data_IF_687292543632
#
_entry.id   IF_687292543632
#
_cell.length_a   1.000
_cell.length_b   1.000
_cell.length_c   1.000
_cell.angle_alpha   90.00
_cell.angle_beta   90.00
_cell.angle_gamma   90.00
#
_symmetry.space_group_name_H-M   'P 1'
#
loop_
_entity.id
_entity.type
_entity.pdbx_description
1 polymer ?
#
# COMPACT_ATOMS: atom_id res chain seq x y z
N UNK A 1 24.95 18.59 16.11
CA UNK A 1 25.67 18.81 15.06
C UNK A 1 26.96 17.16 14.90
N UNK A 2 27.24 16.70 14.32
CA UNK A 2 27.55 15.00 14.17
C UNK A 2 29.24 15.67 13.47
N UNK A 3 29.30 15.73 12.23
CA UNK A 3 30.49 16.69 11.50
C UNK A 3 31.25 18.36 12.06
N UNK A 4 30.19 18.79 12.73
CA UNK A 4 30.98 20.53 13.14
C UNK A 4 31.93 20.80 12.29
N UNK A 5 31.71 21.35 11.24
CA UNK A 5 32.92 22.47 10.44
C UNK A 5 32.75 23.40 10.91
N UNK A 6 34.71 24.03 11.24
CA UNK A 6 35.04 25.29 11.11
C UNK A 6 34.85 26.03 9.92
N UNK A 7 34.86 25.55 9.21
CA UNK A 7 34.53 26.62 7.55
C UNK A 7 33.42 25.17 6.85
N UNK A 8 32.69 26.06 6.08
CA UNK A 8 31.96 25.61 4.92
C UNK A 8 32.42 26.41 3.42
N UNK A 9 32.87 25.06 2.60
CA UNK A 9 33.27 25.92 1.42
C UNK A 9 31.73 24.57 0.38
N UNK A 10 31.06 26.14 -0.20
CA UNK A 10 30.04 25.73 -1.34
C UNK A 10 31.45 25.86 -2.50
N UNK A 11 31.41 24.15 -3.56
CA UNK A 11 31.63 24.29 -5.03
C UNK A 11 30.11 24.62 -5.80
N UNK A 12 30.06 25.71 -6.31
CA UNK A 12 28.36 26.13 -6.50
C UNK A 12 28.35 26.14 -8.15
N UNK A 13 28.57 24.90 -8.51
CA UNK A 13 27.80 24.54 -9.80
C UNK A 13 26.69 24.98 -10.14
N UNK A 14 26.14 25.51 -11.22
CA UNK A 14 24.95 25.85 -11.68
C UNK A 14 23.89 24.93 -12.69
N UNK A 15 25.12 24.05 -13.43
CA UNK A 15 24.30 23.13 -14.55
C UNK A 15 23.05 22.40 -13.71
N UNK A 16 23.06 22.14 -12.71
CA UNK A 16 21.65 21.43 -12.13
C UNK A 16 20.56 22.30 -12.39
N UNK A 17 20.93 23.69 -12.59
CA UNK A 17 19.32 24.60 -12.45
C UNK A 17 18.40 24.35 -13.43
N UNK A 18 17.75 24.78 -13.56
CA UNK A 18 15.78 24.58 -14.44
C UNK A 18 16.55 25.72 -15.71
N UNK A 19 16.37 24.33 -16.65
CA UNK A 19 17.06 25.42 -18.61
C UNK A 19 18.58 25.40 -18.84
N UNK A 20 19.04 24.54 -18.02
CA UNK A 20 20.55 24.32 -18.04
C UNK A 20 20.75 23.14 -18.96
N UNK A 21 21.03 22.67 -20.39
CA UNK A 21 21.03 21.78 -21.42
C UNK A 21 22.09 21.07 -20.82
N UNK A 22 22.66 20.88 -20.45
CA UNK A 22 23.72 19.93 -20.04
C UNK A 22 23.51 18.84 -18.41
N UNK A 23 22.93 19.75 -18.02
CA UNK A 23 22.48 18.79 -15.91
C UNK A 23 21.18 18.39 -16.58
N UNK A 24 20.12 19.00 -17.32
CA UNK A 24 18.68 18.60 -17.35
C UNK A 24 18.15 18.40 -16.40
N UNK A 25 18.82 19.18 -15.02
CA UNK A 25 17.97 19.11 -13.88
C UNK A 25 17.01 19.93 -13.67
N UNK A 26 16.12 20.36 -12.73
CA UNK A 26 14.71 21.26 -12.49
C UNK A 26 15.39 21.76 -10.57
N UNK A 27 16.21 22.06 -10.70
CA UNK A 27 16.63 22.56 -9.49
C UNK A 27 16.17 24.71 -9.63
N UNK A 28 15.12 25.40 -9.34
CA UNK A 28 14.99 26.44 -9.27
C UNK A 28 15.79 27.10 -8.48
N UNK A 29 15.84 28.81 -9.05
CA UNK A 29 16.92 29.88 -7.83
C UNK A 29 16.56 29.72 -6.46
N UNK A 30 15.05 29.31 -6.04
CA UNK A 30 15.12 29.23 -5.02
C UNK A 30 15.37 27.70 -3.81
N UNK A 31 15.41 27.01 -4.71
CA UNK A 31 16.15 25.75 -4.27
C UNK A 31 17.37 25.72 -4.41
N UNK A 32 18.18 26.70 -4.53
CA UNK A 32 19.14 26.93 -4.41
C UNK A 32 19.93 28.20 -3.19
N UNK A 33 18.19 28.88 -2.80
CA UNK A 33 18.79 30.06 -1.79
C UNK A 33 18.61 28.69 -0.70
N UNK A 34 17.62 27.83 -0.46
CA UNK A 34 17.16 27.06 0.33
C UNK A 34 18.01 26.16 0.83
N UNK A 35 18.94 25.78 0.09
CA UNK A 35 20.23 24.94 -0.04
C UNK A 35 21.64 26.03 1.14
N UNK A 36 21.67 26.93 0.74
CA UNK A 36 22.67 28.02 0.88
C UNK A 36 22.33 28.59 2.69
N UNK A 37 21.06 28.75 2.80
CA UNK A 37 20.25 28.98 3.83
C UNK A 37 20.89 27.97 4.94
N UNK A 38 20.14 26.85 4.64
CA UNK A 38 20.56 25.65 5.63
C UNK A 38 22.26 25.44 5.94
N UNK A 39 23.34 26.02 5.14
CA UNK A 39 24.47 25.96 5.50
C UNK A 39 24.85 27.12 6.08
N UNK A 40 24.32 27.71 6.50
CA UNK A 40 24.64 29.20 6.87
C UNK A 40 24.81 29.45 8.10
N UNK A 41 23.62 28.25 8.78
CA UNK A 41 23.78 28.00 9.96
C UNK A 41 24.81 27.05 10.34
N UNK A 42 25.63 26.45 9.86
CA UNK A 42 26.95 26.06 10.56
C UNK A 42 28.20 27.00 10.46
N UNK A 43 29.07 26.18 11.01
CA UNK A 43 30.70 26.50 11.09
C UNK A 43 30.44 28.31 11.78
N UNK A 44 29.38 29.21 12.60
CA UNK A 44 29.17 30.22 12.65
C UNK A 44 28.97 31.25 11.68
N UNK A 45 28.45 30.94 10.89
CA UNK A 45 28.26 31.53 9.48
C UNK A 45 29.33 31.88 8.35
N UNK A 46 30.39 30.70 8.27
CA UNK A 46 31.83 30.78 8.07
C UNK A 46 31.40 30.25 6.53
N UNK A 47 30.55 30.72 5.56
CA UNK A 47 30.62 30.04 4.55
C UNK A 47 31.17 30.71 3.13
N UNK A 48 32.17 29.56 2.26
CA UNK A 48 32.25 30.57 0.81
C UNK A 48 31.53 29.63 -0.13
N UNK A 49 31.26 30.88 -0.68
CA UNK A 49 30.57 29.75 -2.52
C UNK A 49 31.85 30.57 -3.10
N UNK A 50 32.11 29.26 -4.27
CA UNK A 50 32.90 29.63 -5.16
C UNK A 50 32.33 29.08 -6.05
N UNK A 51 32.40 30.14 -7.18
CA UNK A 51 31.23 29.83 -8.26
C UNK A 51 32.25 28.87 -9.67
N UNK A 52 31.57 27.34 -10.20
CA UNK A 52 32.34 26.31 -11.34
C UNK A 52 31.51 26.23 -12.19
N UNK A 53 30.50 25.55 -12.48
CA UNK A 53 30.22 24.96 -13.82
C UNK A 53 28.76 25.73 -13.61
N UNK A 54 28.21 25.90 -14.95
CA UNK A 54 26.85 26.46 -15.26
C UNK A 54 26.88 26.71 -16.85
N UNK A 55 25.67 26.00 -17.36
CA UNK A 55 26.19 26.81 -19.23
C UNK A 55 24.66 27.34 -20.00
N UNK A 56 23.15 27.47 -19.22
CA UNK A 56 22.54 28.65 -19.01
C UNK A 56 22.89 29.92 -18.16
N UNK A 57 23.23 30.92 -19.43
CA UNK A 57 23.15 32.40 -18.38
C UNK A 57 22.27 32.86 -18.11
N UNK A 58 21.49 32.11 -18.45
CA UNK A 58 19.75 33.44 -17.18
C UNK A 58 19.89 32.04 -16.01
N UNK A 59 19.87 30.85 -16.10
CA UNK A 59 20.09 30.08 -14.99
C UNK A 59 21.33 30.25 -13.93
N UNK A 60 22.27 30.45 -14.57
CA UNK A 60 23.50 30.94 -14.08
C UNK A 60 23.24 32.33 -13.54
N UNK A 61 22.61 33.00 -13.91
CA UNK A 61 22.40 34.79 -13.28
C UNK A 61 21.78 34.82 -12.30
N UNK A 62 20.37 34.22 -12.43
CA UNK A 62 19.24 34.14 -11.65
C UNK A 62 19.55 33.36 -10.02
N UNK A 63 20.41 32.07 -10.17
CA UNK A 63 20.39 30.96 -9.36
C UNK A 63 21.46 31.77 -8.28
N UNK A 64 22.40 32.53 -9.24
CA UNK A 64 23.69 33.15 -8.39
C UNK A 64 23.14 34.32 -7.58
N UNK A 65 22.29 35.38 -8.06
CA UNK A 65 21.85 36.23 -7.11
C UNK A 65 20.68 35.49 -6.44
N UNK A 66 20.25 34.53 -6.39
CA UNK A 66 19.23 34.08 -5.23
C UNK A 66 20.19 33.28 -3.96
N UNK A 67 21.22 32.55 -4.17
CA UNK A 67 22.73 32.52 -3.54
C UNK A 67 23.17 33.67 -2.96
N UNK A 68 23.37 34.58 -3.20
CA UNK A 68 24.30 35.73 -2.73
C UNK A 68 22.98 36.93 -2.11
N UNK A 69 21.55 36.95 -2.07
CA UNK A 69 20.76 37.48 -1.22
C UNK A 69 20.74 36.98 -0.07
N UNK A 70 20.52 35.36 0.16
CA UNK A 70 20.97 34.46 1.33
C UNK A 70 21.97 34.70 1.75
N UNK A 71 23.69 35.35 1.25
CA UNK A 71 24.73 35.36 1.75
C UNK A 71 24.93 36.71 2.49
N UNK A 72 23.69 37.67 1.99
CA UNK A 72 23.75 38.81 2.80
C UNK A 72 22.42 39.36 3.78
N UNK A 73 22.08 38.18 3.87
CA UNK A 73 20.83 37.45 5.32
C UNK A 73 19.81 38.00 4.86
N UNK A 74 19.50 38.09 3.81
CA UNK A 74 17.88 37.45 3.28
C UNK A 74 17.01 36.61 3.18
N UNK A 75 16.17 36.21 3.78
CA UNK A 75 14.98 34.38 4.17
C UNK A 75 15.26 34.71 2.40
N UNK A 76 15.16 33.08 1.77
CA UNK A 76 14.86 32.44 1.05
C UNK A 76 13.04 32.51 0.92
N UNK A 77 12.66 32.96 -0.51
CA UNK A 77 11.52 32.79 -0.93
C UNK A 77 10.64 31.07 0.09
N UNK A 78 9.67 31.58 -0.15
CA UNK A 78 9.27 30.03 0.11
C UNK A 78 8.66 29.20 -0.94
N UNK A 79 8.88 27.93 -0.80
CA UNK A 79 8.97 26.65 -1.79
C UNK A 79 7.49 25.66 -1.42
N UNK A 80 7.12 26.12 -2.65
CA UNK A 80 6.08 24.79 -2.95
C UNK A 80 5.89 23.89 -2.43
N UNK A 81 4.57 22.88 -1.99
CA UNK A 81 4.52 21.70 -1.47
C UNK A 81 5.77 20.24 -2.59
N UNK A 82 6.76 20.16 -2.10
CA UNK A 82 7.55 19.11 -2.83
C UNK A 82 7.27 17.59 -2.66
N UNK A 83 6.99 16.81 -3.53
CA UNK A 83 7.35 15.17 -3.58
C UNK A 83 9.07 14.78 -3.83
N UNK A 84 9.54 13.72 -3.06
CA UNK A 84 10.63 13.40 -3.57
C UNK A 84 9.71 12.30 -4.63
N UNK A 85 11.01 11.91 -6.02
CA UNK A 85 10.79 10.84 -6.75
C UNK A 85 11.05 9.70 -6.18
N UNK A 86 10.43 8.33 -6.73
CA UNK A 86 10.62 7.56 -6.61
C UNK A 86 12.44 6.98 -6.59
N UNK A 87 13.20 7.47 -7.54
CA UNK A 87 14.33 7.50 -7.92
C UNK A 87 15.35 8.31 -7.12
N UNK A 88 14.84 9.48 -6.84
CA UNK A 88 15.61 10.15 -5.98
C UNK A 88 15.52 10.00 -4.32
N UNK A 89 14.43 8.91 -3.69
CA UNK A 89 14.16 8.02 -2.82
C UNK A 89 14.66 7.28 -2.27
N UNK A 90 15.16 5.81 -3.24
CA UNK A 90 15.93 5.10 -3.75
C UNK A 90 17.38 5.23 -3.41
N UNK A 91 17.82 6.21 -4.27
CA UNK A 91 18.99 6.91 -3.87
C UNK A 91 19.84 7.11 -2.68
N UNK A 92 18.45 8.09 -2.07
CA UNK A 92 19.22 9.12 -1.11
C UNK A 92 19.13 7.82 0.49
N UNK A 93 18.38 6.46 0.26
CA UNK A 93 17.89 5.20 1.28
C UNK A 93 19.29 4.60 1.07
N UNK A 94 19.82 3.64 -0.45
CA UNK A 94 21.17 3.48 -0.44
C UNK A 94 22.32 4.25 -0.05
N UNK A 95 22.68 5.03 0.11
CA UNK A 95 23.12 6.35 0.31
C UNK A 95 22.79 6.43 2.41
N UNK A 96 21.73 6.63 2.75
CA UNK A 96 21.50 6.22 4.04
C UNK A 96 22.07 5.05 4.52
N UNK A 97 21.59 3.73 4.18
CA UNK A 97 21.93 2.89 4.34
C UNK A 97 23.45 2.54 4.22
N UNK A 98 24.51 2.79 3.63
CA UNK A 98 25.85 2.99 3.37
C UNK A 98 26.80 3.65 4.65
N UNK A 99 26.25 4.99 4.80
CA UNK A 99 26.23 5.84 5.80
C UNK A 99 26.13 6.04 6.95
N UNK A 100 24.72 5.07 7.22
CA UNK A 100 24.54 4.90 8.82
C UNK A 100 25.62 3.95 9.36
N UNK A 101 26.62 3.30 8.82
CA UNK A 101 28.03 2.87 9.25
C UNK A 101 28.91 3.90 10.18
N UNK A 102 28.99 5.19 9.91
CA UNK A 102 30.08 6.31 10.12
C UNK A 102 28.90 6.94 11.07
N UNK A 103 27.89 7.53 10.51
CA UNK A 103 26.97 8.29 11.04
C UNK A 103 25.87 8.26 11.88
N UNK A 104 25.74 8.64 13.30
CA UNK A 104 24.71 8.14 14.18
C UNK A 104 23.42 8.64 13.76
N UNK A 105 23.53 10.11 12.61
CA UNK A 105 21.87 11.14 12.87
C UNK A 105 21.42 10.35 11.41
N UNK A 106 22.17 9.09 11.02
CA UNK A 106 21.65 8.47 9.65
C UNK A 106 20.85 7.53 10.12
N UNK A 107 19.52 7.06 10.02
CA UNK A 107 18.18 5.91 10.14
C UNK A 107 17.91 5.70 9.15
N UNK A 108 18.39 4.17 8.27
CA UNK A 108 17.92 3.90 6.81
C UNK A 108 16.27 3.34 7.21
N UNK A 109 15.76 3.24 8.36
CA UNK A 109 14.47 2.78 8.77
C UNK A 109 13.54 3.75 7.89
N UNK A 110 13.70 5.76 7.89
CA UNK A 110 12.97 6.41 8.12
C UNK A 110 13.00 7.08 6.56
N UNK A 111 13.98 6.57 5.56
CA UNK A 111 14.08 6.88 4.50
C UNK A 111 13.65 5.14 3.18
N UNK A 112 12.99 4.61 3.99
CA UNK A 112 12.43 3.25 3.22
C UNK A 112 11.49 3.35 1.95
N UNK A 113 12.46 3.53 0.82
CA UNK A 113 11.36 3.11 -0.05
C UNK A 113 10.31 2.66 -0.44
N UNK A 114 9.34 2.79 -0.90
CA UNK A 114 7.78 2.48 -0.95
C UNK A 114 7.94 1.18 -2.24
N UNK A 115 7.87 0.03 -1.58
CA UNK A 115 8.09 -1.02 -2.28
C UNK A 115 7.34 -1.12 -3.75
N UNK A 116 8.05 -1.65 -4.76
CA UNK A 116 7.13 -1.77 -6.05
C UNK A 116 7.53 -2.89 -5.93
N UNK A 117 6.61 -4.12 -6.19
CA UNK A 117 7.03 -5.92 -6.02
C UNK A 117 7.18 -5.74 -7.35
N UNK A 118 7.55 -7.04 -7.87
CA UNK A 118 8.32 -7.11 -9.14
C UNK A 118 7.03 -8.21 -9.55
N UNK A 119 6.73 -8.77 -10.51
CA UNK A 119 5.79 -9.49 -11.31
C UNK A 119 6.11 -11.14 -10.75
N UNK A 120 7.55 -11.18 -10.48
CA UNK A 120 7.94 -12.69 -9.86
C UNK A 120 7.56 -13.01 -8.58
N UNK A 121 7.42 -12.22 -7.57
CA UNK A 121 6.75 -11.92 -6.08
C UNK A 121 5.40 -12.30 -5.85
N UNK A 122 5.45 -13.16 -4.88
CA UNK A 122 4.29 -13.54 -4.28
C UNK A 122 3.50 -12.74 -3.40
N UNK A 123 2.44 -12.21 -2.66
CA UNK A 123 2.79 -12.03 -1.56
C UNK A 123 1.81 -12.62 -0.53
N UNK A 124 2.56 -12.48 0.67
CA UNK A 124 2.06 -13.43 1.92
C UNK A 124 0.79 -13.55 2.20
N UNK A 125 -0.23 -13.17 1.64
CA UNK A 125 -1.26 -13.14 1.59
C UNK A 125 -2.06 -13.79 0.58
N UNK A 126 -1.34 -13.83 -0.63
CA UNK A 126 -1.66 -14.42 -1.74
C UNK A 126 -1.47 -15.95 -1.60
N UNK A 127 -0.63 -15.85 -0.71
CA UNK A 127 -0.01 -17.58 -0.32
C UNK A 127 -0.58 -18.04 0.54
N UNK A 128 -1.28 -17.36 1.35
CA UNK A 128 -2.15 -17.65 2.39
C UNK A 128 -3.97 -17.89 1.96
N UNK A 129 -3.91 -17.38 1.18
CA UNK A 129 -5.31 -17.53 0.33
C UNK A 129 -4.97 -19.02 -0.06
N UNK A 130 -4.40 -18.96 -1.12
CA UNK A 130 -4.14 -20.20 -1.80
C UNK A 130 -4.15 -21.40 -0.76
N UNK A 131 -3.39 -21.60 0.16
CA UNK A 131 -3.04 -22.38 1.20
C UNK A 131 -4.86 -22.92 2.35
N UNK A 132 -5.59 -21.76 2.27
CA UNK A 132 -7.08 -21.75 2.66
C UNK A 132 -7.71 -22.41 1.76
N UNK A 133 -7.44 -21.73 0.20
CA UNK A 133 -8.35 -22.53 -0.69
C UNK A 133 -8.26 -23.95 -0.64
N UNK A 134 -7.01 -24.96 -0.68
CA UNK A 134 -6.11 -26.27 -0.60
C UNK A 134 -6.84 -26.88 0.20
N UNK A 135 -6.86 -26.00 2.06
CA UNK A 135 -7.31 -26.90 2.76
C UNK A 135 -8.87 -27.40 2.76
N UNK A 136 -9.75 -25.76 2.19
CA UNK A 136 -11.30 -26.37 2.13
C UNK A 136 -11.48 -27.20 1.22
N UNK A 137 -10.71 -27.14 -0.21
CA UNK A 137 -10.98 -28.64 -0.85
C UNK A 137 -10.63 -29.78 -0.67
N UNK A 138 -9.40 -30.28 -0.22
CA UNK A 138 -9.03 -30.94 0.77
C UNK A 138 -9.84 -31.90 1.47
N UNK A 139 -10.18 -30.92 2.61
CA UNK A 139 -10.74 -31.42 3.73
C UNK A 139 -12.36 -31.13 3.83
N UNK A 140 -13.04 -30.43 2.99
CA UNK A 140 -14.25 -30.28 2.65
C UNK A 140 -14.98 -30.28 1.71
N UNK A 141 -14.23 -30.82 0.41
CA UNK A 141 -14.89 -30.76 -0.93
C UNK A 141 -15.55 -29.37 -1.27
N UNK A 142 -15.21 -28.51 -0.82
CA UNK A 142 -15.53 -27.38 -1.46
C UNK A 142 -15.02 -26.80 -2.40
N UNK A 143 -15.43 -26.13 -3.59
CA UNK A 143 -15.00 -25.67 -4.97
C UNK A 143 -15.32 -24.33 -5.15
N UNK A 144 -14.72 -23.47 -5.90
CA UNK A 144 -14.59 -22.31 -6.33
C UNK A 144 -16.09 -21.91 -6.96
N UNK A 145 -16.54 -20.93 -6.33
CA UNK A 145 -17.78 -20.23 -7.75
C UNK A 145 -17.11 -19.15 -8.12
N UNK A 146 -17.02 -19.68 -9.81
CA UNK A 146 -16.48 -18.62 -11.03
C UNK A 146 -17.77 -17.06 -11.02
N UNK A 147 -16.75 -16.09 -10.98
CA UNK A 147 -17.70 -14.96 -10.41
C UNK A 147 -17.44 -14.35 -12.11
N UNK A 148 -18.75 -14.02 -12.79
CA UNK A 148 -19.03 -13.82 -14.16
C UNK A 148 -18.37 -12.05 -14.43
N UNK A 149 -17.94 -10.99 -13.71
CA UNK A 149 -17.94 -9.83 -14.05
C UNK A 149 -16.17 -9.62 -13.75
N UNK A 150 -15.42 -10.03 -15.11
CA UNK A 150 -14.49 -9.35 -14.75
C UNK A 150 -13.50 -8.57 -13.68
N UNK A 151 -14.59 -7.81 -13.39
CA UNK A 151 -13.59 -6.79 -12.14
C UNK A 151 -13.66 -7.13 -10.56
N UNK A 152 -14.62 -8.28 -11.01
CA UNK A 152 -14.86 -9.36 -9.22
C UNK A 152 -13.90 -10.49 -9.55
N UNK A 153 -14.01 -10.95 -11.07
CA UNK A 153 -13.24 -12.08 -10.78
C UNK A 153 -11.51 -11.59 -11.09
N UNK A 154 -11.15 -10.54 -11.20
CA UNK A 154 -9.70 -10.16 -10.93
C UNK A 154 -9.49 -10.02 -9.90
N UNK A 155 -10.45 -9.20 -8.79
CA UNK A 155 -10.55 -8.95 -7.45
C UNK A 155 -10.61 -10.72 -6.30
N UNK A 156 -11.36 -11.42 -6.43
CA UNK A 156 -11.94 -12.13 -5.65
C UNK A 156 -12.11 -13.18 -6.47
N UNK A 157 -11.44 -13.89 -7.42
CA UNK A 157 -11.00 -15.60 -7.72
C UNK A 157 -10.26 -15.95 -6.89
N UNK A 158 -10.40 -17.16 -6.31
CA UNK A 158 -9.75 -17.83 -5.56
C UNK A 158 -10.62 -17.57 -3.96
N UNK A 159 -11.38 -16.89 -3.92
CA UNK A 159 -11.94 -16.60 -2.55
C UNK A 159 -13.27 -16.36 -2.13
N UNK A 160 -13.94 -17.18 -3.21
CA UNK A 160 -15.10 -17.33 -2.78
C UNK A 160 -15.76 -18.95 -3.10
N UNK A 161 -15.51 -19.22 -1.84
CA UNK A 161 -15.57 -21.15 -1.95
C UNK A 161 -17.14 -21.65 -1.52
N UNK A 162 -17.41 -22.64 -2.09
CA UNK A 162 -19.21 -23.18 -1.42
C UNK A 162 -18.68 -24.88 -1.28
N UNK A 163 -19.95 -25.49 -0.52
CA UNK A 163 -20.31 -26.78 -0.94
C UNK A 163 -20.97 -27.04 -2.21
N UNK A 164 -20.57 -28.21 -2.00
CA UNK A 164 -21.67 -29.09 -3.83
C UNK A 164 -22.92 -29.26 -3.32
N UNK A 165 -23.50 -28.87 -2.17
CA UNK A 165 -24.94 -29.18 -1.70
C UNK A 165 -25.30 -27.73 -1.54
N UNK A 166 -25.39 -26.56 -1.85
CA UNK A 166 -25.66 -25.43 -1.73
C UNK A 166 -26.49 -25.06 -2.36
N UNK A 167 -27.18 -25.69 -3.40
CA UNK A 167 -28.49 -25.17 -3.88
C UNK A 167 -29.91 -25.79 -3.05
N UNK A 168 -29.27 -27.21 -2.72
CA UNK A 168 -30.41 -28.27 -2.34
C UNK A 168 -30.94 -28.23 -0.89
N UNK A 169 -29.61 -27.37 0.29
CA UNK A 169 -29.65 -27.50 1.70
C UNK A 169 -30.59 -26.90 2.20
N UNK A 170 -31.50 -26.82 3.19
CA UNK A 170 -32.75 -25.90 3.81
C UNK A 170 -31.63 -24.93 4.75
N UNK A 171 -30.87 -25.41 5.50
CA UNK A 171 -30.33 -24.42 5.90
C UNK A 171 -28.78 -24.63 5.52
N UNK A 172 -28.27 -22.75 5.36
CA UNK A 172 -27.21 -22.66 4.77
C UNK A 172 -26.35 -21.23 5.40
N UNK A 173 -24.80 -21.83 5.69
CA UNK A 173 -24.07 -20.19 6.29
C UNK A 173 -23.18 -19.92 5.10
N UNK A 174 -23.50 -18.19 5.31
CA UNK A 174 -22.80 -17.22 4.34
C UNK A 174 -22.23 -16.60 5.02
N UNK A 175 -21.10 -15.76 4.50
CA UNK A 175 -20.18 -14.81 4.46
C UNK A 175 -18.86 -14.67 4.84
N UNK A 176 -18.06 -13.75 5.50
CA UNK A 176 -16.54 -13.58 5.78
C UNK A 176 -16.27 -14.33 7.42
N UNK A 177 -15.64 -15.61 7.34
CA UNK A 177 -15.59 -16.43 8.06
C UNK A 177 -14.11 -16.32 8.65
N UNK A 178 -13.36 -15.40 7.75
CA UNK A 178 -11.78 -14.82 8.55
C UNK A 178 -11.53 -13.58 8.58
N UNK A 179 -10.85 -13.28 9.32
CA UNK A 179 -10.34 -11.92 9.14
C UNK A 179 -8.97 -11.97 8.37
N UNK A 180 -8.47 -11.12 7.60
CA UNK A 180 -7.39 -10.81 7.58
C UNK A 180 -7.29 -9.22 7.23
N UNK A 181 -6.30 -8.56 8.48
CA UNK A 181 -6.03 -7.40 8.26
C UNK A 181 -5.11 -7.31 7.54
N UNK A 182 -5.21 -6.04 7.27
CA UNK A 182 -3.82 -5.07 6.10
C UNK A 182 -2.95 -4.36 7.47
N UNK A 183 -2.04 -4.92 8.07
CA UNK A 183 -1.09 -4.55 9.42
C UNK A 183 0.62 -4.81 8.55
N UNK A 184 1.13 -3.70 8.28
CA UNK A 184 2.66 -4.01 8.70
C UNK A 184 3.23 -4.76 7.90
N UNK A 185 4.07 -3.83 7.04
CA UNK A 185 4.77 -4.52 5.48
C UNK A 185 5.74 -5.34 5.55
N UNK A 186 6.82 -5.29 6.86
CA UNK A 186 7.45 -5.66 7.20
C UNK A 186 7.40 -6.55 8.58
N UNK A 187 7.33 -7.91 8.84
CA UNK A 187 7.74 -8.74 9.47
C UNK A 187 8.52 -10.06 9.42
N UNK A 188 10.64 -9.65 10.23
CA UNK A 188 10.94 -10.75 9.89
C UNK A 188 10.39 -12.20 10.25
N UNK A 189 9.40 -12.70 9.26
CA UNK A 189 9.08 -14.30 9.81
C UNK A 189 9.88 -14.94 9.99
N UNK A 190 10.30 -15.25 10.99
CA UNK A 190 11.18 -16.62 11.48
C UNK A 190 10.44 -17.66 10.89
N UNK A 191 10.36 -18.43 9.97
CA UNK A 191 9.76 -19.71 9.27
C UNK A 191 9.57 -20.64 10.25
N UNK A 192 10.47 -21.40 11.03
CA UNK A 192 10.36 -22.27 11.74
C UNK A 192 9.34 -22.10 13.46
N UNK A 193 9.01 -20.71 13.54
CA UNK A 193 8.55 -20.13 14.58
C UNK A 193 7.58 -19.59 14.52
N UNK A 194 6.75 -19.42 13.38
CA UNK A 194 5.87 -18.00 12.85
C UNK A 194 4.81 -19.35 12.65
N UNK A 195 3.62 -19.11 13.35
CA UNK A 195 1.97 -20.31 13.20
C UNK A 195 1.25 -19.45 13.35
N UNK A 196 0.11 -20.45 11.76
CA UNK A 196 -0.79 -20.01 11.23
C UNK A 196 -2.04 -20.35 12.10
N UNK A 197 -2.78 -19.22 12.57
CA UNK A 197 -3.73 -19.74 13.68
C UNK A 197 -5.09 -19.18 13.50
N UNK A 198 -5.98 -20.48 12.29
CA UNK A 198 -6.97 -20.00 11.47
C UNK A 198 -8.32 -21.09 12.56
N UNK A 199 -9.18 -20.14 13.41
CA UNK A 199 -10.30 -20.16 14.04
C UNK A 199 -11.36 -20.66 13.17
N UNK A 200 -11.56 -20.29 12.08
CA UNK A 200 -12.25 -20.32 11.32
C UNK A 200 -12.63 -22.10 10.50
N UNK A 201 -11.68 -22.88 11.09
CA UNK A 201 -11.56 -24.17 10.71
C UNK A 201 -12.62 -25.10 11.72
N UNK A 202 -12.99 -24.48 13.13
CA UNK A 202 -13.72 -25.13 13.85
C UNK A 202 -14.92 -24.59 13.31
N UNK A 203 -15.28 -23.69 12.96
CA UNK A 203 -16.88 -23.14 12.21
C UNK A 203 -17.24 -24.07 11.67
N UNK A 204 -16.08 -23.81 10.67
CA UNK A 204 -16.36 -24.83 9.05
C UNK A 204 -16.47 -26.63 9.24
N UNK A 205 -15.76 -26.84 10.53
CA UNK A 205 -15.65 -28.48 10.52
C UNK A 205 -17.12 -28.79 11.61
N UNK A 206 -17.77 -27.86 12.61
CA UNK A 206 -18.84 -27.62 13.05
C UNK A 206 -19.91 -27.71 11.93
N UNK A 207 -20.26 -26.65 10.88
CA UNK A 207 -21.11 -26.78 10.33
C UNK A 207 -21.32 -27.70 9.07
N UNK A 208 -20.16 -28.57 9.02
CA UNK A 208 -20.34 -29.82 8.18
C UNK A 208 -20.70 -30.87 8.72
N UNK A 209 -20.22 -30.80 9.69
CA UNK A 209 -21.05 -32.08 11.01
C UNK A 209 -22.40 -32.07 11.25
N UNK A 210 -23.20 -30.47 11.36
CA UNK A 210 -24.54 -30.50 11.38
C UNK A 210 -25.31 -30.61 9.76
N UNK A 211 -24.55 -30.80 8.96
CA UNK A 211 -25.00 -31.04 7.51
C UNK A 211 -25.60 -29.91 6.89
N UNK A 212 -25.06 -28.69 7.20
CA UNK A 212 -25.41 -27.21 6.49
C UNK A 212 -24.27 -27.16 5.33
N UNK A 213 -25.18 -26.40 4.36
CA UNK A 213 -24.34 -26.03 3.65
C UNK A 213 -23.43 -24.23 3.43
N UNK A 214 -22.50 -24.27 2.95
CA UNK A 214 -21.67 -23.55 3.30
C UNK A 214 -20.93 -22.49 2.13
N UNK A 215 -20.91 -21.32 2.31
CA UNK A 215 -20.57 -20.32 1.25
C UNK A 215 -19.39 -19.17 1.76
N UNK A 216 -18.63 -19.64 1.94
CA UNK A 216 -17.27 -18.69 2.71
C UNK A 216 -16.77 -17.79 1.64
N UNK A 217 -16.45 -16.34 1.99
CA UNK A 217 -16.31 -14.97 1.24
C UNK A 217 -15.43 -14.80 2.22
N UNK A 218 -13.87 -14.65 1.30
CA UNK A 218 -12.91 -13.87 1.91
C UNK A 218 -13.16 -12.45 1.04
N UNK A 219 -13.47 -11.23 1.82
CA UNK A 219 -13.79 -10.11 1.82
C UNK A 219 -12.27 -9.52 1.78
N UNK A 220 -11.30 -9.82 1.86
CA UNK A 220 -10.34 -8.82 1.40
C UNK A 220 -9.81 -9.36 0.07
N UNK A 221 -9.91 -8.16 -0.65
CA UNK A 221 -9.16 -7.94 -2.05
C UNK A 221 -7.82 -8.63 -2.58
N UNK A 222 -7.68 -9.13 -3.80
CA UNK A 222 -6.29 -9.52 -4.15
C UNK A 222 -5.82 -7.94 -4.41
N UNK A 223 -4.26 -7.60 -3.98
CA UNK A 223 -3.34 -6.76 -4.69
C UNK A 223 -3.52 -6.39 -6.11
N UNK A 224 -4.02 -5.04 -6.30
CA UNK A 224 -4.55 -4.46 -7.69
C UNK A 224 -2.96 -4.39 -8.28
N UNK A 225 -3.06 -5.45 -9.61
CA UNK A 225 -1.60 -4.94 -10.53
C UNK A 225 -1.77 -3.50 -10.53
N UNK A 226 -0.35 -3.20 -10.82
CA UNK A 226 -0.03 -1.54 -10.60
C UNK A 226 -0.43 -0.61 -11.79
N UNK A 227 -1.53 -1.10 -12.87
CA UNK A 227 -1.83 -0.39 -14.24
C UNK A 227 -1.68 1.05 -14.04
N UNK A 228 -2.73 1.24 -12.74
CA UNK A 228 -3.82 2.18 -12.69
C UNK A 228 -3.57 2.44 -11.08
N UNK A 229 -2.48 3.13 -10.36
CA UNK A 229 -2.60 4.15 -8.94
C UNK A 229 -2.92 5.10 -9.45
N UNK A 230 -4.14 5.77 -9.10
CA UNK A 230 -4.38 6.98 -8.88
C UNK A 230 -5.98 7.37 -8.10
N UNK A 231 -6.24 6.23 -7.18
CA UNK A 231 -7.50 6.13 -6.64
C UNK A 231 -7.61 4.85 -5.54
N UNK A 232 -6.99 5.12 -4.80
CA UNK A 232 -6.52 3.07 -4.04
C UNK A 232 -7.25 3.35 -2.37
N UNK A 233 -8.65 4.42 -1.85
CA UNK A 233 -9.12 4.10 -0.78
C UNK A 233 -10.22 3.98 -0.91
N UNK A 234 -11.04 5.15 -1.66
CA UNK A 234 -12.12 5.05 -1.79
C UNK A 234 -12.76 3.66 -2.38
N UNK A 235 -12.33 3.31 -3.18
CA UNK A 235 -12.72 2.24 -4.37
C UNK A 235 -12.93 0.84 -3.44
N UNK A 236 -11.90 0.31 -2.29
CA UNK A 236 -12.29 -0.77 -1.57
C UNK A 236 -12.96 -1.06 -0.37
N UNK A 237 -14.05 -0.37 -0.37
CA UNK A 237 -15.00 -0.54 0.64
C UNK A 237 -15.77 -0.83 -0.44
N UNK A 238 -16.51 -0.32 -1.57
CA UNK A 238 -17.29 -0.61 -2.06
C UNK A 238 -17.29 -2.29 -3.05
N UNK A 239 -16.45 -2.92 -3.86
CA UNK A 239 -16.07 -3.72 -4.25
C UNK A 239 -16.54 -4.94 -3.39
N UNK A 240 -16.17 -4.59 -2.30
CA UNK A 240 -16.41 -5.61 -0.94
C UNK A 240 -18.42 -5.53 -1.13
N UNK A 241 -18.76 -4.56 -1.31
CA UNK A 241 -20.53 -4.98 -1.36
C UNK A 241 -21.00 -5.36 -2.54
N UNK A 242 -19.90 -5.16 -3.55
CA UNK A 242 -20.55 -5.47 -4.97
C UNK A 242 -20.55 -7.01 -4.80
N UNK A 243 -19.56 -7.80 -4.18
CA UNK A 243 -19.37 -9.59 -4.56
C UNK A 243 -20.49 -10.02 -3.83
N UNK A 244 -20.57 -9.32 -2.24
CA UNK A 244 -21.81 -10.05 -1.16
C UNK A 244 -23.05 -9.96 -2.31
N UNK A 245 -23.33 -8.73 -2.64
CA UNK A 245 -24.59 -8.42 -3.51
C UNK A 245 -24.75 -9.76 -4.84
N UNK A 246 -23.99 -9.58 -5.64
CA UNK A 246 -23.65 -10.48 -6.62
C UNK A 246 -23.51 -11.59 -6.00
N UNK A 247 -23.52 -12.29 -5.28
CA UNK A 247 -23.62 -13.54 -4.57
C UNK A 247 -25.10 -14.53 -4.04
N UNK A 248 -25.64 -13.17 -3.38
CA UNK A 248 -26.64 -12.96 -2.60
C UNK A 248 -28.05 -13.34 -4.22
N UNK A 249 -27.56 -12.15 -4.94
CA UNK A 249 -28.58 -12.37 -5.79
C UNK A 249 -28.51 -13.48 -7.08
N UNK A 250 -27.36 -14.32 -7.04
CA UNK A 250 -27.01 -15.26 -8.02
C UNK A 250 -26.77 -16.63 -7.79
N UNK A 251 -27.04 -16.51 -6.16
CA UNK A 251 -26.73 -18.03 -5.71
C UNK A 251 -27.21 -18.21 -4.66
N UNK A 252 -27.61 -17.80 -3.57
CA UNK A 252 -28.29 -17.60 -2.33
C UNK A 252 -29.70 -17.51 -2.88
N UNK A 253 -30.29 -16.30 -3.65
CA UNK A 253 -31.82 -16.15 -3.54
C UNK A 253 -32.39 -17.36 -4.52
N UNK A 254 -31.66 -18.14 -5.53
CA UNK A 254 -32.03 -19.39 -6.51
C UNK A 254 -31.86 -20.53 -5.42
N UNK A 255 -31.35 -20.78 -4.11
CA UNK A 255 -31.46 -21.58 -3.71
C UNK A 255 -32.72 -22.03 -3.25
N UNK A 256 -32.68 -23.74 -2.66
CA UNK A 256 -33.81 -23.62 -1.76
C UNK A 256 -33.46 -23.78 -0.10
N UNK A 257 -32.95 -22.60 0.38
CA UNK A 257 -32.72 -22.41 1.93
C UNK A 257 -33.62 -22.08 2.40
N UNK A 258 -34.12 -22.65 3.26
CA UNK A 258 -34.94 -21.40 3.97
C UNK A 258 -34.93 -21.07 5.21
N UNK A 259 -33.56 -21.64 5.80
CA UNK A 259 -32.70 -20.44 6.52
C UNK A 259 -31.17 -19.92 6.15
N UNK A 260 -31.16 -18.83 6.38
CA UNK A 260 -29.64 -18.13 6.04
C UNK A 260 -29.01 -17.62 7.17
N UNK A 261 -28.35 -18.39 7.39
CA UNK A 261 -27.36 -17.58 8.37
C UNK A 261 -26.16 -16.74 8.17
N UNK A 262 -25.97 -15.46 8.38
CA UNK A 262 -25.07 -14.35 8.01
C UNK A 262 -24.16 -14.09 9.23
N UNK A 263 -22.88 -14.90 8.58
CA UNK A 263 -21.64 -14.30 9.38
C UNK A 263 -21.04 -13.11 8.66
N UNK A 264 -20.73 -11.76 9.38
CA UNK A 264 -19.54 -11.46 8.96
C UNK A 264 -18.44 -10.69 10.02
N UNK A 265 -17.65 -10.88 10.16
CA UNK A 265 -16.40 -11.13 10.76
C UNK A 265 -15.59 -9.56 10.14
N UNK A 266 -15.22 -8.81 11.34
CA UNK A 266 -14.20 -7.48 11.08
C UNK A 266 -14.77 -6.89 10.06
N UNK A 267 -14.29 -6.67 9.10
CA UNK A 267 -14.64 -5.66 8.06
C UNK A 267 -15.63 -6.13 7.06
N UNK A 268 -15.64 -7.32 6.74
CA UNK A 268 -16.84 -8.06 6.61
C UNK A 268 -18.34 -7.71 7.42
N UNK A 269 -18.32 -7.34 8.40
CA UNK A 269 -19.32 -6.77 9.55
C UNK A 269 -20.25 -5.40 8.16
N UNK A 270 -19.54 -4.77 7.76
CA UNK A 270 -19.81 -3.45 7.23
C UNK A 270 -20.27 -3.99 5.69
N UNK A 271 -20.17 -5.17 4.99
CA UNK A 271 -20.37 -5.27 3.70
C UNK A 271 -21.95 -6.13 3.97
N UNK A 272 -21.77 -6.95 4.97
CA UNK A 272 -22.61 -7.60 5.44
C UNK A 272 -24.19 -7.14 5.87
N UNK A 273 -23.91 -5.37 6.78
CA UNK A 273 -24.57 -4.97 7.03
C UNK A 273 -25.23 -4.04 5.74
N UNK A 274 -25.03 -3.57 4.68
CA UNK A 274 -24.95 -2.76 3.52
C UNK A 274 -25.63 -3.95 2.63
N UNK A 275 -25.37 -5.43 2.49
CA UNK A 275 -26.03 -6.25 1.59
C UNK A 275 -27.77 -6.24 2.31
N UNK A 276 -27.77 -6.44 3.91
CA UNK A 276 -29.44 -6.48 4.15
C UNK A 276 -30.18 -5.06 4.24
N UNK A 277 -29.34 -3.74 4.41
CA UNK A 277 -30.12 -2.63 4.12
C UNK A 277 -30.60 -2.70 2.41
N UNK A 278 -30.12 -3.30 1.66
CA UNK A 278 -30.35 -2.98 0.01
C UNK A 278 -30.98 -4.00 -0.84
N UNK A 279 -31.15 -5.43 0.38
CA UNK A 279 -32.09 -6.32 -0.26
C UNK A 279 -33.59 -7.15 0.87
N UNK A 280 -33.54 -5.64 1.53
CA UNK A 280 -34.97 -6.55 2.43
C UNK A 280 -35.31 -7.53 2.78
N UNK A 281 -34.21 -7.76 3.64
CA UNK A 281 -34.09 -9.24 4.50
C UNK A 281 -34.65 -9.12 6.10
N UNK A 282 -35.84 -9.56 5.76
CA UNK A 282 -36.53 -9.31 6.79
C UNK A 282 -36.08 -10.04 7.94
N UNK A 283 -35.13 -9.59 9.10
CA UNK A 283 -34.72 -10.23 9.75
C UNK A 283 -35.45 -10.73 11.08
N UNK A 284 -35.88 -12.08 11.14
CA UNK A 284 -36.58 -12.28 12.43
C UNK A 284 -35.88 -12.64 13.51
N UNK A 285 -35.75 -11.26 14.09
CA UNK A 285 -35.29 -11.89 15.80
C UNK A 285 -36.05 -13.02 16.83
#
# INVERSE_FOLDING_TARGET
MEFAPELVIISAGFDAAEGDELGECLVTPAGYAHMTHMLSGLAGGKVVVALEGGYNLDSISKSALAVTRVLLGQAPDELPPLTASEEATETVWLVAKEQSKYWKSVDPKACEPQETFEDISFSITEILKGHRQYYLYTKHNMMEIPLMNENLANRFSGQVMCTSDLLDNETMIFGNLRVELESSSTCDVHMHKSYLIDFSKQLVGWARKEGYSLLDVNILPKPVEKHNVTRGRQHMDESSKDVLIYLWDNFIQISNASRVIVLGHGPGCRAVVDLLNRRGVTLYR
#
